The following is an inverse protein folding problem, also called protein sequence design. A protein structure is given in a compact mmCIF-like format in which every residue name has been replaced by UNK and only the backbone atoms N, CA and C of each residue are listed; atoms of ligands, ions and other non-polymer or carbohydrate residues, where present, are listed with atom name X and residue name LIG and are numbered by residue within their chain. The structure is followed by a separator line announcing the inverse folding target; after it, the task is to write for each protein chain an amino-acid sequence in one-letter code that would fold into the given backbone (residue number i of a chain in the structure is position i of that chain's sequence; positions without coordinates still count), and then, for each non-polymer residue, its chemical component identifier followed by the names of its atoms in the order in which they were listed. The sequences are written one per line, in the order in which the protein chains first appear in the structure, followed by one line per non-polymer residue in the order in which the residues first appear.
data_IF_970838052195
#
_entry.id   IF_970838052195
#
_cell.length_a   1.000
_cell.length_b   1.000
_cell.length_c   1.000
_cell.angle_alpha   90.00
_cell.angle_beta   90.00
_cell.angle_gamma   90.00
#
_symmetry.space_group_name_H-M   'P 1'
#
loop_
_entity.id
_entity.type
_entity.pdbx_description
1 polymer ?
#
# COMPACT_ATOMS: atom_id res chain seq x y z
N UNK A 1 4.27 12.02 9.53
CA UNK A 1 5.00 12.27 8.13
C UNK A 1 3.33 13.04 7.49
N UNK A 2 3.17 14.52 6.83
CA UNK A 2 2.17 15.13 6.53
C UNK A 2 1.75 14.20 5.21
N UNK A 3 0.14 15.20 5.36
CA UNK A 3 -0.47 14.48 3.94
C UNK A 3 0.10 14.54 2.87
N UNK A 4 0.66 16.09 2.59
CA UNK A 4 1.47 16.53 1.62
C UNK A 4 2.44 15.80 1.32
N UNK A 5 3.76 15.37 1.98
CA UNK A 5 4.15 14.41 1.99
C UNK A 5 3.78 13.44 1.20
N UNK A 6 2.91 12.08 1.48
CA UNK A 6 2.61 11.15 1.24
C UNK A 6 2.08 11.48 -0.75
N UNK A 7 1.25 12.49 -0.77
CA UNK A 7 1.39 12.49 -2.24
C UNK A 7 2.21 12.65 -3.41
N UNK A 8 2.76 13.81 -3.07
CA UNK A 8 4.41 14.08 -3.06
C UNK A 8 4.66 12.72 -3.35
N UNK A 9 5.24 11.87 -2.47
CA UNK A 9 5.67 10.26 -2.48
C UNK A 9 4.90 9.09 -3.29
N UNK A 10 3.59 9.26 -3.26
CA UNK A 10 3.13 8.63 -4.89
C UNK A 10 2.94 9.08 -5.80
N UNK A 11 3.00 10.56 -6.08
CA UNK A 11 4.04 11.06 -7.42
C UNK A 11 4.58 10.30 -7.57
N UNK A 12 6.23 10.38 -6.91
CA UNK A 12 7.46 9.62 -7.25
C UNK A 12 7.26 8.43 -7.32
N UNK A 13 6.44 7.39 -6.80
CA UNK A 13 6.53 6.59 -7.28
C UNK A 13 5.48 5.94 -8.21
N UNK A 14 4.20 7.50 -8.97
CA UNK A 14 3.86 6.66 -10.23
C UNK A 14 4.78 7.19 -11.29
N UNK A 15 5.31 8.31 -10.99
CA UNK A 15 6.63 8.42 -12.06
C UNK A 15 7.38 7.34 -12.64
N UNK A 16 7.74 6.39 -11.42
CA UNK A 16 8.89 5.49 -10.74
C UNK A 16 8.43 4.42 -11.98
N UNK A 17 7.13 3.91 -12.24
CA UNK A 17 6.29 3.02 -12.73
C UNK A 17 5.81 2.77 -13.87
N UNK A 18 5.67 4.05 -14.26
CA UNK A 18 5.15 4.83 -15.14
C UNK A 18 6.49 4.42 -16.65
N UNK A 19 7.59 5.24 -15.81
CA UNK A 19 8.89 5.65 -17.17
C UNK A 19 9.52 3.53 -17.14
N UNK A 20 8.98 2.72 -16.26
CA UNK A 20 9.73 1.10 -16.14
C UNK A 20 8.44 -0.10 -16.35
N UNK A 21 7.51 0.55 -17.23
CA UNK A 21 6.33 -0.43 -17.35
C UNK A 21 6.52 -1.26 -18.05
N UNK A 22 7.69 -1.89 -18.30
CA UNK A 22 7.93 -3.33 -18.93
C UNK A 22 8.36 -4.08 -17.81
N UNK A 23 8.80 -3.72 -16.83
CA UNK A 23 9.35 -4.18 -15.89
C UNK A 23 8.97 -4.26 -14.68
N UNK A 24 7.91 -3.40 -14.39
CA UNK A 24 7.35 -3.18 -12.73
C UNK A 24 5.96 -4.32 -12.95
N UNK A 25 5.49 -5.04 -12.70
CA UNK A 25 4.48 -5.72 -12.59
C UNK A 25 3.44 -5.73 -11.12
N UNK A 26 3.52 -5.05 -10.59
CA UNK A 26 2.75 -4.92 -9.41
C UNK A 26 3.15 -3.88 -8.74
N UNK A 27 2.11 -3.09 -7.36
CA UNK A 27 2.20 -2.43 -6.51
C UNK A 27 2.76 -2.78 -4.99
N UNK A 28 3.69 -2.23 -4.77
CA UNK A 28 4.58 -3.41 -3.30
C UNK A 28 5.98 -3.17 -3.25
N UNK A 29 5.93 -4.12 -1.77
CA UNK A 29 5.64 -4.23 -1.16
C UNK A 29 4.51 -2.86 -0.18
N UNK A 30 3.39 -3.47 0.30
CA UNK A 30 2.63 -2.37 0.96
C UNK A 30 2.07 -3.34 1.84
N UNK A 31 1.47 -2.59 3.19
CA UNK A 31 0.11 -3.21 4.10
C UNK A 31 0.90 -2.41 5.32
N UNK A 32 0.23 -3.56 6.27
CA UNK A 32 0.41 -3.21 8.01
C UNK A 32 1.03 -3.93 8.71
N UNK A 33 2.24 -3.93 9.14
CA UNK A 33 3.00 -4.37 10.16
C UNK A 33 3.16 -3.91 11.51
N UNK A 34 2.22 -4.60 12.53
CA UNK A 34 1.83 -4.14 14.02
C UNK A 34 2.94 -4.75 14.85
N UNK A 35 4.28 -5.35 14.36
CA UNK A 35 5.23 -5.83 15.11
C UNK A 35 5.72 -5.39 16.55
N UNK A 36 6.06 -3.96 15.34
CA UNK A 36 6.79 -3.17 16.44
C UNK A 36 6.45 -1.29 16.05
N UNK A 37 4.98 -1.22 16.09
CA UNK A 37 4.56 -0.78 16.18
C UNK A 37 3.63 0.02 17.16
N UNK A 38 4.42 0.70 17.78
CA UNK A 38 4.21 1.31 19.36
C UNK A 38 3.32 2.22 19.62
N UNK A 39 2.78 3.07 18.35
CA UNK A 39 2.06 4.27 18.93
C UNK A 39 0.99 4.28 17.98
N UNK A 40 -0.30 5.19 18.20
CA UNK A 40 -1.54 5.00 17.38
C UNK A 40 -1.27 6.11 16.05
N UNK A 41 -0.39 6.95 16.45
CA UNK A 41 -0.16 7.61 15.13
C UNK A 41 1.08 7.04 13.92
N UNK A 42 2.27 6.13 14.38
CA UNK A 42 2.58 5.46 13.42
C UNK A 42 1.79 4.36 12.77
N UNK A 43 0.29 3.32 13.26
CA UNK A 43 -0.41 2.96 12.68
C UNK A 43 -1.21 3.46 11.56
N UNK A 44 -1.71 5.03 11.83
CA UNK A 44 -2.60 5.56 11.18
C UNK A 44 -1.76 6.41 10.25
N UNK A 45 0.00 6.33 10.03
CA UNK A 45 0.06 6.48 9.10
C UNK A 45 0.83 5.43 8.12
N UNK A 46 0.75 4.38 8.60
CA UNK A 46 0.97 2.85 7.78
C UNK A 46 -0.54 2.88 7.30
N UNK A 47 -1.74 3.09 7.79
CA UNK A 47 -2.76 3.15 7.21
C UNK A 47 -2.93 3.92 6.42
N UNK A 48 -2.73 5.38 5.94
CA UNK A 48 -2.57 6.58 5.06
C UNK A 48 -2.14 6.05 3.89
N UNK A 49 -0.77 5.70 4.17
CA UNK A 49 0.19 4.83 2.80
C UNK A 49 -0.24 3.72 2.33
N UNK A 50 -0.78 3.06 2.99
CA UNK A 50 -1.43 1.54 3.05
C UNK A 50 -2.55 1.76 1.62
N UNK A 51 -3.85 2.58 1.96
CA UNK A 51 -4.81 3.24 1.10
C UNK A 51 -4.08 4.10 0.01
N UNK A 52 -2.91 4.73 0.63
CA UNK A 52 -2.84 5.90 -1.33
C UNK A 52 -2.38 4.40 -2.31
N UNK A 53 -1.19 3.40 -1.55
CA UNK A 53 -0.63 2.76 -2.28
C UNK A 53 -1.71 1.46 -3.25
N UNK A 54 -3.29 1.02 -2.69
CA UNK A 54 -4.29 0.56 -2.75
C UNK A 54 -4.72 1.45 -4.67
N UNK A 55 -5.14 2.80 -3.71
CA UNK A 55 -5.50 3.86 -5.07
C UNK A 55 -4.31 3.79 -6.05
N UNK A 56 -3.12 4.01 -5.91
CA UNK A 56 -2.38 4.01 -6.61
C UNK A 56 -2.32 2.64 -7.64
N UNK A 57 -2.45 1.71 -7.28
CA UNK A 57 -2.40 0.00 -7.89
C UNK A 57 -3.89 -0.31 -8.93
N UNK A 58 -4.81 0.64 -8.14
CA UNK A 58 -6.20 0.54 -8.68
C UNK A 58 -6.09 1.33 -9.97
N UNK A 59 -5.63 2.68 -9.95
CA UNK A 59 -6.00 3.79 -10.91
C UNK A 59 -4.52 3.12 -12.15
N UNK A 60 -3.18 2.22 -11.88
CA UNK A 60 -2.13 2.12 -12.76
C UNK A 60 -2.80 0.36 -13.42
N UNK A 61 -4.14 -0.04 -13.04
CA UNK A 61 -4.23 -1.96 -12.94
C UNK A 61 -3.58 -2.60 -12.66
N UNK A 62 -2.56 -2.22 -11.53
CA UNK A 62 -1.47 -3.30 -11.27
C UNK A 62 -2.50 -3.98 -10.56
N UNK A 63 -1.73 -4.99 -9.97
CA UNK A 63 -1.70 -5.78 -8.78
C UNK A 63 -1.39 -5.32 -8.09
N UNK A 64 -1.28 -6.02 -6.48
CA UNK A 64 -1.11 -5.39 -5.45
C UNK A 64 -0.51 -6.58 -4.34
N UNK A 65 0.91 -6.47 -3.94
CA UNK A 65 1.65 -7.18 -3.21
C UNK A 65 1.32 -6.58 -1.64
N UNK A 66 1.13 -7.29 -0.74
CA UNK A 66 0.43 -6.80 0.66
C UNK A 66 1.49 -7.44 1.58
N UNK A 67 2.36 -7.06 2.55
CA UNK A 67 2.34 -7.49 3.38
C UNK A 67 1.66 -7.32 4.50
N UNK A 68 1.40 -8.58 5.48
CA UNK A 68 0.53 -8.01 6.96
C UNK A 68 1.22 -8.95 8.13
N UNK A 69 1.96 -8.12 9.22
CA UNK A 69 2.33 -8.87 9.97
C UNK A 69 1.59 -8.41 11.66
N UNK A 70 1.05 -9.43 12.41
CA UNK A 70 0.22 -9.49 13.67
C UNK A 70 -0.74 -8.04 13.25
N UNK A 71 -1.46 -7.95 12.05
CA UNK A 71 -2.32 -6.76 11.25
C UNK A 71 -3.42 -7.23 10.79
N UNK A 72 -3.27 -8.73 10.72
CA UNK A 72 -4.68 -9.19 9.26
C UNK A 72 -6.01 -8.61 9.57
N UNK A 73 -6.68 -8.60 10.56
CA UNK A 73 -7.97 -7.62 10.38
C UNK A 73 -7.62 -6.23 9.84
N UNK A 74 -6.24 -5.57 10.85
CA UNK A 74 -6.45 -3.87 10.16
C UNK A 74 -6.11 -3.91 8.61
N UNK A 75 -5.18 -5.31 8.27
CA UNK A 75 -5.19 -4.93 6.41
C UNK A 75 -6.58 -5.04 5.75
N UNK A 76 -7.35 -6.22 6.32
CA UNK A 76 -8.53 -6.76 5.79
C UNK A 76 -9.62 -5.44 5.79
N UNK A 77 -9.82 -4.86 6.41
CA UNK A 77 -10.55 -3.72 7.20
C UNK A 77 -10.36 -2.42 5.94
N UNK A 78 -8.76 -2.44 5.12
CA UNK A 78 -8.45 -1.43 4.18
C UNK A 78 -9.38 -2.24 2.69
N UNK A 79 -8.54 -3.45 2.80
CA UNK A 79 -8.76 -3.91 1.61
C UNK A 79 -10.07 -4.24 1.22
N UNK A 80 -11.09 -4.36 1.96
CA UNK A 80 -12.77 -4.51 1.75
C UNK A 80 -13.35 -3.35 0.66
N UNK A 81 -12.85 -2.26 1.03
CA UNK A 81 -13.24 -0.79 -0.42
C UNK A 81 -12.32 -1.14 -1.50
N UNK A 82 -11.69 -2.12 -1.70
CA UNK A 82 -10.59 -2.67 -3.11
C UNK A 82 -10.86 -4.11 -4.29
N UNK A 83 -12.10 -4.63 -3.63
CA UNK A 83 -12.18 -5.50 -4.48
C UNK A 83 -12.14 -5.67 -5.84
N UNK A 84 -12.03 -4.66 -6.25
CA UNK A 84 -11.55 -4.98 -7.47
C UNK A 84 -10.21 -5.50 -7.72
N UNK A 85 -8.83 -5.21 -7.09
CA UNK A 85 -7.87 -5.17 -7.30
C UNK A 85 -7.69 -6.73 -6.82
N UNK A 86 -6.49 -7.24 -7.60
CA UNK A 86 -5.74 -8.64 -7.41
C UNK A 86 -4.72 -8.24 -6.60
N UNK A 87 -5.23 -8.79 -5.21
CA UNK A 87 -4.32 -8.88 -4.65
C UNK A 87 -3.70 -10.02 -4.20
N UNK A 88 -1.96 -9.85 -3.69
CA UNK A 88 -1.16 -10.89 -3.43
C UNK A 88 -0.33 -10.81 -2.11
N UNK A 89 -1.03 -11.53 -1.10
CA UNK A 89 -0.22 -11.52 0.33
C UNK A 89 0.98 -12.21 0.13
N UNK A 90 1.99 -11.76 1.09
CA UNK A 90 3.84 -12.26 0.55
C UNK A 90 3.85 -12.11 2.61
N UNK A 91 4.68 -13.31 2.91
CA UNK A 91 5.33 -13.39 4.06
C UNK A 91 4.31 -13.13 4.98
N UNK A 92 2.96 -14.33 5.54
CA UNK A 92 2.72 -13.97 7.13
C UNK A 92 3.16 -14.26 8.45
#
# INVERSE_FOLDING_TARGET
MTKENISSKIKELRDLIENNRQYVVAVGECGIDLHFTDTPENFSIQKELFIAQCELARELQLPLMVHSRDAFDQTMDVLKNYQDLVVYFHCR
#
